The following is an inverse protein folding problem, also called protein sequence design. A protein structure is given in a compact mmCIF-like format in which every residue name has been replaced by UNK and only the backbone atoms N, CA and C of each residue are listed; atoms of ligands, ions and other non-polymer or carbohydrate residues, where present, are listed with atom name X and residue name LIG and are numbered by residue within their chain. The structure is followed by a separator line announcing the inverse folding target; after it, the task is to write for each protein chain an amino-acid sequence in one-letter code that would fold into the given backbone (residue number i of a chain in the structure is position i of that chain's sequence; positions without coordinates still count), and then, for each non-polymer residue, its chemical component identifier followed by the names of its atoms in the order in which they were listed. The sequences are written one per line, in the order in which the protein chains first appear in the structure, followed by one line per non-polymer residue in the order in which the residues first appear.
data_IF_559752097686
#
_entry.id   IF_559752097686
#
_cell.length_a   1.000
_cell.length_b   1.000
_cell.length_c   1.000
_cell.angle_alpha   90.00
_cell.angle_beta   90.00
_cell.angle_gamma   90.00
#
_symmetry.space_group_name_H-M   'P 1'
#
loop_
_entity.id
_entity.type
_entity.pdbx_description
1 polymer ?
#
# COMPACT_ATOMS: atom_id res chain seq x y z
N UNK A 1 8.87 -1.42 -2.72
CA UNK A 1 8.32 -1.64 -1.70
C UNK A 1 9.63 -1.89 -1.02
N UNK A 2 11.01 -2.61 -1.14
CA UNK A 2 11.72 -3.11 -0.18
C UNK A 2 12.15 -1.82 0.78
N UNK A 3 12.06 -0.56 -0.01
CA UNK A 3 13.20 0.72 0.75
C UNK A 3 12.04 1.43 1.45
N UNK A 4 10.69 1.21 1.41
CA UNK A 4 9.81 1.88 2.26
C UNK A 4 9.26 1.59 3.67
N UNK A 5 9.82 2.75 4.44
CA UNK A 5 9.94 2.32 5.96
C UNK A 5 8.57 2.09 6.51
N UNK A 6 8.04 0.88 6.81
CA UNK A 6 7.01 0.81 7.54
C UNK A 6 7.31 0.82 8.92
N UNK A 7 6.04 1.21 9.51
CA UNK A 7 6.07 0.94 11.53
C UNK A 7 6.07 -0.31 11.59
N UNK A 8 7.30 -0.78 12.27
CA UNK A 8 7.64 -2.23 13.17
C UNK A 8 6.07 -2.60 14.24
N UNK A 9 6.42 -3.71 14.33
CA UNK A 9 4.84 -4.26 14.94
C UNK A 9 5.14 -5.48 15.52
N UNK A 10 4.64 -6.03 16.40
CA UNK A 10 4.63 -7.60 17.45
C UNK A 10 4.19 -8.61 16.30
N UNK A 11 3.37 -8.37 15.44
CA UNK A 11 3.35 -9.04 13.97
C UNK A 11 3.99 -9.03 12.75
N UNK A 12 4.01 -10.19 11.89
CA UNK A 12 4.41 -9.89 10.97
C UNK A 12 2.55 -9.23 10.05
N UNK A 13 2.75 -8.77 9.18
CA UNK A 13 1.32 -8.11 8.27
C UNK A 13 1.83 -8.66 6.88
N UNK A 14 0.12 -9.09 6.54
CA UNK A 14 0.45 -9.63 5.02
C UNK A 14 -0.95 -8.55 4.54
N UNK A 15 -0.50 -8.59 2.77
CA UNK A 15 -1.81 -8.10 2.40
C UNK A 15 -1.61 -8.87 0.93
N UNK A 16 -2.65 -8.89 0.36
CA UNK A 16 -2.85 -9.46 -0.97
C UNK A 16 -3.69 -8.63 -1.73
N UNK A 17 -3.17 -8.27 -2.59
CA UNK A 17 -3.96 -7.33 -3.66
C UNK A 17 -3.73 -7.23 -5.48
N UNK A 18 -5.23 -6.77 -6.17
CA UNK A 18 -4.95 -6.95 -7.41
C UNK A 18 -4.74 -5.37 -7.65
N UNK A 19 -3.11 -4.71 -8.30
CA UNK A 19 -2.69 -3.72 -8.96
C UNK A 19 -2.87 -3.25 -10.03
N UNK A 20 -3.74 -2.13 -10.62
CA UNK A 20 -3.66 -1.63 -11.29
C UNK A 20 -3.11 -0.51 -12.21
N UNK A 21 -2.61 -0.85 -13.38
CA UNK A 21 -1.00 0.53 -14.06
C UNK A 21 -2.04 0.77 -15.18
N UNK A 22 -1.94 1.74 -15.48
CA UNK A 22 -2.28 2.33 -16.78
C UNK A 22 -1.63 2.54 -17.88
N UNK A 23 -0.30 2.58 -17.61
CA UNK A 23 1.24 3.06 -18.16
C UNK A 23 2.12 1.59 -18.00
N UNK A 24 2.26 1.31 -17.01
CA UNK A 24 3.34 0.08 -16.75
C UNK A 24 2.70 -0.99 -16.57
N UNK A 25 2.84 -2.19 -17.70
CA UNK A 25 2.07 -3.48 -17.23
C UNK A 25 2.60 -3.84 -16.85
N UNK A 26 4.25 -3.75 -16.34
CA UNK A 26 4.53 -4.57 -15.21
C UNK A 26 4.34 -4.69 -13.45
N UNK A 27 4.06 -3.15 -13.51
CA UNK A 27 3.05 -3.06 -12.37
C UNK A 27 1.37 -3.52 -12.31
N UNK A 28 0.97 -4.40 -13.14
CA UNK A 28 0.05 -4.88 -13.15
C UNK A 28 -0.73 -6.15 -13.00
N UNK A 29 -1.02 -6.61 -11.97
CA UNK A 29 -1.29 -8.27 -11.61
C UNK A 29 -1.70 -8.10 -9.87
N UNK A 30 -1.72 -9.38 -9.28
CA UNK A 30 -1.29 -9.54 -8.03
C UNK A 30 -0.60 -9.59 -7.40
N UNK A 31 -0.33 -9.28 -5.93
CA UNK A 31 1.27 -9.07 -5.24
C UNK A 31 0.42 -9.47 -4.18
N UNK A 32 1.86 -10.01 -3.23
CA UNK A 32 1.64 -9.90 -1.93
C UNK A 32 2.52 -9.21 -0.98
N UNK A 33 2.44 -8.07 -0.50
CA UNK A 33 2.82 -7.74 0.26
C UNK A 33 3.13 -8.16 2.21
N UNK A 34 4.35 -8.59 2.68
CA UNK A 34 4.91 -8.48 3.40
C UNK A 34 5.49 -7.97 4.63
N UNK A 35 5.36 -6.79 5.48
CA UNK A 35 5.89 -6.30 6.30
C UNK A 35 6.12 -7.03 7.73
N UNK A 36 7.38 -7.33 7.85
CA UNK A 36 7.80 -7.86 9.07
C UNK A 36 8.10 -6.94 10.33
N UNK A 37 8.25 -7.84 11.25
CA UNK A 37 7.89 -6.72 12.69
C UNK A 37 8.69 -5.91 12.60
N UNK A 38 10.18 -5.57 12.11
CA UNK A 38 11.42 -4.65 11.92
C UNK A 38 10.63 -3.49 10.87
N UNK A 39 9.48 -3.62 10.13
CA UNK A 39 9.18 -2.42 9.68
C UNK A 39 9.32 -2.71 8.14
N UNK A 40 9.98 -3.74 7.34
CA UNK A 40 10.73 -4.37 6.19
C UNK A 40 9.78 -4.69 5.20
N UNK A 41 9.43 -4.36 4.34
CA UNK A 41 8.21 -4.69 3.29
C UNK A 41 9.17 -5.05 2.22
N UNK A 42 8.25 -6.49 2.12
CA UNK A 42 8.71 -7.12 0.83
C UNK A 42 7.52 -7.32 -0.29
N UNK A 43 7.86 -7.64 -1.25
CA UNK A 43 6.43 -7.53 -2.17
C UNK A 43 6.78 -8.21 -3.26
N UNK A 44 5.74 -9.93 -3.41
CA UNK A 44 5.84 -10.51 -4.38
C UNK A 44 4.77 -10.46 -5.57
N UNK A 45 4.79 -10.74 -6.72
CA UNK A 45 3.88 -11.55 -7.72
C UNK A 45 3.33 -12.36 -7.33
N UNK A 46 2.08 -12.64 -7.58
CA UNK A 46 1.30 -13.89 -7.31
C UNK A 46 0.35 -13.99 -8.52
N UNK A 47 -0.20 -15.76 -8.81
CA UNK A 47 -0.77 -16.21 -9.66
C UNK A 47 -2.44 -15.63 -9.98
N UNK A 48 -3.12 -15.55 -8.80
CA UNK A 48 -4.53 -15.34 -8.53
C UNK A 48 -4.66 -13.85 -8.15
N UNK A 49 -5.48 -13.51 -8.93
CA UNK A 49 -6.38 -12.14 -8.80
C UNK A 49 -7.25 -12.19 -7.18
N UNK A 50 -6.92 -10.65 -6.33
CA UNK A 50 -7.09 -10.82 -4.96
C UNK A 50 -8.41 -9.95 -5.33
N UNK A 51 -9.19 -10.01 -4.20
CA UNK A 51 -10.76 -9.71 -3.66
C UNK A 51 -10.37 -7.77 -3.24
N UNK A 52 -8.66 -7.72 -2.79
CA UNK A 52 -8.71 -6.24 -2.74
C UNK A 52 -8.08 -5.83 -3.81
N UNK A 53 -8.44 -4.58 -4.29
CA UNK A 53 -7.77 -3.59 -5.57
C UNK A 53 -7.79 -2.26 -5.02
N UNK A 54 -6.57 -2.05 -5.58
CA UNK A 54 -6.18 -0.85 -5.96
C UNK A 54 -5.31 -0.10 -6.90
N UNK A 55 -5.31 1.01 -7.69
CA UNK A 55 -4.63 1.74 -8.85
C UNK A 55 -3.21 2.03 -8.15
N UNK A 56 -1.64 2.08 -9.22
CA UNK A 56 -0.76 2.44 -8.96
C UNK A 56 -1.15 3.91 -8.21
N UNK A 57 -1.90 4.87 -8.39
CA UNK A 57 -1.87 6.25 -7.85
C UNK A 57 -2.41 6.30 -6.79
N UNK A 58 -3.28 5.19 -6.63
CA UNK A 58 -3.85 4.95 -4.89
C UNK A 58 -2.99 4.89 -4.14
N UNK A 59 -2.08 3.56 -4.46
CA UNK A 59 -0.98 3.13 -3.40
C UNK A 59 -0.29 3.96 -3.45
N UNK A 60 0.33 4.64 -4.48
CA UNK A 60 1.42 5.86 -4.03
C UNK A 60 0.92 7.44 -3.23
N UNK A 61 -0.08 7.45 -3.54
CA UNK A 61 -0.64 8.30 -2.72
C UNK A 61 -0.64 8.12 -1.17
N UNK A 62 -0.84 6.61 -0.71
CA UNK A 62 -0.77 5.78 0.72
C UNK A 62 0.42 6.38 1.03
N UNK A 63 1.18 5.60 0.26
CA UNK A 63 2.57 5.17 0.79
C UNK A 63 3.42 6.67 0.58
N UNK A 64 3.07 7.29 0.06
CA UNK A 64 3.80 8.91 0.29
C UNK A 64 3.32 9.49 1.82
N UNK A 65 2.06 9.13 2.22
CA UNK A 65 1.05 10.37 3.02
C UNK A 65 0.57 10.65 3.15
N UNK A 66 -0.03 11.46 1.54
CA UNK A 66 -0.74 12.04 1.54
C UNK A 66 -1.69 12.15 2.17
N UNK A 67 -2.61 10.42 1.62
CA UNK A 67 -3.98 10.53 2.36
C UNK A 67 -3.88 9.16 3.06
N UNK A 68 -4.79 9.24 3.86
CA UNK A 68 -4.66 7.82 4.92
C UNK A 68 -5.51 6.61 3.93
N UNK A 69 -5.15 5.52 4.65
CA UNK A 69 -6.05 4.06 4.03
C UNK A 69 -7.51 4.48 4.43
N UNK A 70 -8.02 4.71 5.32
CA UNK A 70 -9.60 4.96 5.54
C UNK A 70 -10.45 6.20 4.55
N UNK A 71 -9.47 7.28 4.23
CA UNK A 71 -9.82 8.00 3.68
C UNK A 71 -10.55 7.61 2.54
N UNK A 72 -8.99 6.82 1.78
CA UNK A 72 -8.96 6.08 0.38
C UNK A 72 -10.22 4.66 -0.30
N UNK A 73 -10.46 4.34 1.39
CA UNK A 73 -11.21 3.15 1.31
C UNK A 73 -13.05 4.23 0.93
N UNK A 74 -13.00 4.99 1.75
CA UNK A 74 -14.14 5.51 2.34
C UNK A 74 -14.66 6.40 0.63
N UNK A 75 -13.96 6.68 -0.33
CA UNK A 75 -14.22 7.17 -1.54
C UNK A 75 -14.00 6.40 -2.57
N UNK A 76 -13.65 4.90 -2.09
CA UNK A 76 -13.70 3.54 -3.33
C UNK A 76 -12.64 3.98 -3.96
N UNK A 77 -11.44 4.45 -3.64
CA UNK A 77 -10.09 4.12 -4.03
C UNK A 77 -9.24 3.25 -3.79
N UNK A 78 -9.60 2.32 -2.56
CA UNK A 78 -8.54 1.28 -2.09
C UNK A 78 -10.02 0.64 -1.79
N UNK A 79 -10.28 -0.78 -2.16
CA UNK A 79 -11.19 -1.44 -2.05
C UNK A 79 -10.14 -2.84 -1.63
N UNK A 80 -10.91 -3.16 0.07
CA UNK A 80 -10.48 -4.06 1.16
C UNK A 80 -11.15 -4.29 2.22
N UNK A 81 -11.18 -5.31 2.91
CA UNK A 81 -11.73 -5.58 4.17
C UNK A 81 -11.37 -4.48 5.40
N UNK A 82 -12.10 -4.67 6.16
CA UNK A 82 -11.54 -3.16 7.57
C UNK A 82 -10.26 -3.75 7.85
N UNK A 83 -10.44 -4.96 8.56
CA UNK A 83 -9.41 -4.85 8.72
C UNK A 83 -7.69 -4.81 8.13
N UNK A 84 -7.87 -5.27 6.94
CA UNK A 84 -6.95 -5.00 5.95
C UNK A 84 -6.23 -3.19 6.13
N UNK A 85 -7.63 -2.60 6.11
CA UNK A 85 -7.74 -0.98 6.65
C UNK A 85 -6.94 -0.41 7.75
N UNK A 86 -7.29 -1.17 8.48
CA UNK A 86 -6.73 -0.81 9.75
C UNK A 86 -5.51 -1.09 10.04
N UNK A 87 -5.04 -1.86 9.67
CA UNK A 87 -3.57 -2.41 9.32
C UNK A 87 -2.75 -1.48 8.33
N UNK A 88 -3.11 -1.34 7.55
CA UNK A 88 -2.48 -0.17 6.82
C UNK A 88 -2.48 1.12 7.40
N UNK A 89 -3.65 1.46 7.88
CA UNK A 89 -3.75 2.69 8.97
C UNK A 89 -2.46 2.82 10.13
N UNK A 90 -2.40 1.36 10.44
CA UNK A 90 -1.26 1.23 11.46
C UNK A 90 0.44 1.14 10.76
N UNK A 91 0.34 0.41 9.83
CA UNK A 91 1.27 0.70 9.23
C UNK A 91 2.12 1.46 8.39
N UNK A 92 1.07 2.18 8.03
CA UNK A 92 1.92 3.44 7.34
C UNK A 92 1.98 4.67 7.99
N UNK A 93 2.83 5.60 7.99
CA UNK A 93 3.70 6.58 8.66
C UNK A 93 2.48 7.79 8.16
N UNK A 94 2.17 8.73 8.46
CA UNK A 94 1.69 10.02 8.29
C UNK A 94 2.29 11.48 8.45
N UNK A 95 3.11 11.27 7.00
CA UNK A 95 4.37 12.78 6.92
C UNK A 95 3.35 13.96 5.89
N UNK A 96 3.03 14.87 6.53
CA UNK A 96 3.04 15.61 5.30
C UNK A 96 4.35 15.83 4.61
N UNK A 97 4.13 15.30 2.81
CA UNK A 97 5.43 15.49 2.53
C UNK A 97 5.79 16.76 1.98
N UNK A 98 6.75 17.41 2.22
CA UNK A 98 7.34 18.46 1.97
C UNK A 98 8.57 18.83 1.04
N UNK A 99 7.77 19.35 -0.42
CA UNK A 99 8.58 19.63 -1.51
C UNK A 99 9.08 21.26 -1.45
N UNK A 100 10.14 21.80 -1.39
CA UNK A 100 10.80 22.75 -1.77
C UNK A 100 10.88 22.80 -2.60
N UNK A 101 12.02 22.31 -3.93
CA UNK A 101 12.18 22.31 -4.87
C UNK A 101 11.28 22.00 -6.34
N UNK A 102 11.51 23.50 -7.21
CA UNK A 102 10.71 23.18 -8.42
C UNK A 102 11.62 23.35 -9.08
N UNK A 103 11.89 22.11 -10.25
CA UNK A 103 11.99 21.83 -11.47
C UNK A 103 12.12 22.42 -12.48
#
# INVERSE_FOLDING_TARGET
MADYPFKADSMEREWRFTLTDPILECNQGAFRLCISQNGQGRAERISEPCADQISIQTMTTMLMGYKRPDYLARIGRLNADEATIDMLEDAIEQQAPYISDYF
#
